data_IF_333012714851
#
_entry.id   IF_333012714851
#
_cell.length_a   1.000
_cell.length_b   1.000
_cell.length_c   1.000
_cell.angle_alpha   90.00
_cell.angle_beta   90.00
_cell.angle_gamma   90.00
#
_symmetry.space_group_name_H-M   'P 1'
#
loop_
_entity.id
_entity.type
_entity.pdbx_description
1 polymer ?
#
# COMPACT_ATOMS: atom_id res chain seq x y z
N UNK A 1 -12.84 39.02 -64.07
CA UNK A 1 -11.87 38.28 -62.64
C UNK A 1 -12.76 36.77 -62.47
N UNK A 2 -12.69 35.74 -62.36
CA UNK A 2 -13.30 34.75 -61.69
C UNK A 2 -12.49 34.23 -60.57
N UNK A 3 -14.26 34.14 -59.92
CA UNK A 3 -13.97 33.55 -58.65
C UNK A 3 -15.48 32.28 -58.65
N UNK A 4 -14.90 31.14 -58.34
CA UNK A 4 -15.34 30.05 -58.65
C UNK A 4 -16.03 29.35 -56.78
N UNK A 5 -17.02 29.04 -56.59
CA UNK A 5 -17.32 28.83 -55.27
C UNK A 5 -18.04 27.57 -55.36
N UNK A 6 -17.23 26.53 -54.95
CA UNK A 6 -17.73 25.38 -54.44
C UNK A 6 -16.88 24.60 -53.13
N UNK A 7 -16.68 24.12 -52.01
CA UNK A 7 -17.37 22.78 -51.51
C UNK A 7 -17.51 23.07 -49.80
N UNK A 8 -18.25 22.16 -49.28
CA UNK A 8 -18.95 22.60 -47.83
C UNK A 8 -17.85 21.61 -47.82
N UNK A 9 -17.01 21.29 -46.36
CA UNK A 9 -16.82 20.20 -45.85
C UNK A 9 -17.41 20.26 -44.71
N UNK A 10 -17.99 18.77 -44.13
CA UNK A 10 -18.54 18.01 -42.85
C UNK A 10 -17.68 17.27 -42.42
N UNK A 11 -17.01 17.34 -41.23
CA UNK A 11 -16.65 16.59 -40.28
C UNK A 11 -17.20 15.76 -39.49
N UNK A 12 -17.05 14.89 -39.41
CA UNK A 12 -17.83 14.08 -38.06
C UNK A 12 -17.04 14.06 -36.49
N UNK A 13 -18.09 14.11 -35.89
CA UNK A 13 -17.50 14.09 -34.02
C UNK A 13 -17.07 13.04 -33.83
N UNK A 14 -15.78 12.74 -33.67
CA UNK A 14 -15.21 11.79 -32.74
C UNK A 14 -15.67 11.70 -31.01
N UNK A 15 -16.60 11.00 -30.69
CA UNK A 15 -17.42 10.50 -29.22
C UNK A 15 -16.16 10.10 -28.34
N UNK A 16 -15.51 10.72 -27.62
CA UNK A 16 -14.24 10.35 -26.91
C UNK A 16 -14.84 9.11 -25.39
N UNK A 17 -15.08 8.06 -25.40
CA UNK A 17 -15.38 7.38 -24.13
C UNK A 17 -14.17 7.63 -23.29
N UNK A 18 -14.26 8.15 -22.02
CA UNK A 18 -13.38 8.36 -21.00
C UNK A 18 -13.47 6.80 -20.62
N UNK A 19 -12.25 6.39 -20.46
CA UNK A 19 -12.49 5.35 -19.69
C UNK A 19 -11.62 5.63 -18.01
N UNK A 20 -12.94 5.76 -17.44
CA UNK A 20 -12.03 5.98 -15.82
C UNK A 20 -11.61 5.30 -15.41
N UNK A 21 -10.28 4.95 -15.17
CA UNK A 21 -9.04 4.47 -14.16
C UNK A 21 -9.74 4.01 -13.20
N UNK A 22 -9.51 3.22 -12.37
CA UNK A 22 -10.48 2.45 -11.23
C UNK A 22 -9.22 3.38 -9.79
N UNK A 23 -10.13 4.16 -9.02
CA UNK A 23 -9.68 5.24 -7.90
C UNK A 23 -8.66 3.72 -7.15
N UNK A 24 -7.59 4.39 -7.35
CA UNK A 24 -6.37 4.08 -5.92
C UNK A 24 -7.11 3.88 -4.60
N UNK A 25 -7.49 3.04 -3.90
CA UNK A 25 -7.84 3.35 -2.46
C UNK A 25 -7.53 4.29 -1.85
N UNK A 26 -8.41 5.22 -1.18
CA UNK A 26 -7.98 6.18 -0.43
C UNK A 26 -7.08 5.43 0.66
N UNK A 27 -5.88 6.28 0.80
CA UNK A 27 -5.31 5.91 2.22
C UNK A 27 -5.66 6.30 3.23
N UNK A 28 -6.20 4.91 3.90
CA UNK A 28 -6.71 4.65 5.37
C UNK A 28 -6.10 5.17 6.20
N UNK A 29 -6.31 5.67 7.10
CA UNK A 29 -5.92 6.93 8.24
C UNK A 29 -5.01 4.97 8.92
N UNK A 30 -3.37 5.71 8.95
CA UNK A 30 -2.64 4.25 9.60
C UNK A 30 -2.93 4.25 10.86
N UNK A 31 -3.94 3.41 11.30
CA UNK A 31 -4.60 2.93 13.43
C UNK A 31 -3.65 2.19 13.39
N UNK A 32 -3.54 2.36 14.99
CA UNK A 32 -2.76 1.42 15.28
C UNK A 32 -3.64 -0.30 15.28
N UNK A 33 -2.42 -1.06 15.15
CA UNK A 33 -2.39 -2.47 14.74
C UNK A 33 -3.63 -3.08 15.47
N UNK A 34 -4.38 -3.86 14.87
CA UNK A 34 -5.09 -4.72 16.32
C UNK A 34 -4.22 -5.54 16.90
N UNK A 35 -4.93 -5.99 18.74
CA UNK A 35 -4.20 -5.93 19.19
C UNK A 35 -4.15 -8.02 19.12
N UNK A 36 -4.55 -8.42 18.64
CA UNK A 36 -4.48 -9.97 17.58
C UNK A 36 -3.34 -10.09 16.97
N UNK A 37 -2.73 -8.91 16.18
CA UNK A 37 -1.48 -9.21 15.89
C UNK A 37 -0.52 -9.69 17.00
N UNK A 38 0.39 -10.74 17.07
CA UNK A 38 1.25 -10.98 17.91
C UNK A 38 3.03 -11.09 17.14
N UNK A 39 3.57 -10.17 18.01
CA UNK A 39 5.22 -10.25 17.57
C UNK A 39 5.90 -10.55 18.24
N UNK A 40 7.54 -11.17 17.94
CA UNK A 40 8.96 -10.87 18.65
C UNK A 40 9.40 -10.44 17.98
N UNK A 41 10.14 -9.82 18.74
CA UNK A 41 11.50 -8.59 18.24
C UNK A 41 12.67 -9.29 18.69
N UNK A 42 13.96 -9.29 17.97
CA UNK A 42 15.28 -9.77 18.20
C UNK A 42 15.95 -8.12 17.97
N UNK A 43 16.65 -7.64 18.57
CA UNK A 43 17.33 -6.43 18.21
C UNK A 43 18.62 -6.33 18.97
N UNK A 44 19.43 -6.86 18.32
CA UNK A 44 20.58 -7.23 18.18
C UNK A 44 21.83 -6.06 17.92
N UNK A 45 21.03 -5.15 17.27
CA UNK A 45 22.47 -4.32 17.11
C UNK A 45 22.53 -3.53 15.66
N UNK A 46 22.89 -4.43 15.04
CA UNK A 46 23.42 -4.29 13.80
C UNK A 46 22.40 -4.73 12.61
N UNK A 47 21.45 -5.48 12.68
CA UNK A 47 20.46 -6.24 11.84
C UNK A 47 19.36 -6.47 12.96
N UNK A 48 18.20 -6.20 13.50
CA UNK A 48 16.99 -6.45 14.26
C UNK A 48 16.42 -7.08 13.13
N UNK A 49 15.76 -8.39 13.91
CA UNK A 49 14.25 -8.94 13.02
C UNK A 49 13.33 -8.88 13.97
N UNK A 50 12.01 -9.16 12.89
CA UNK A 50 10.32 -9.39 13.78
C UNK A 50 9.66 -10.09 13.21
N UNK A 51 9.37 -11.12 14.28
CA UNK A 51 8.42 -11.98 13.81
C UNK A 51 6.81 -11.50 13.80
N UNK A 52 6.32 -12.16 13.28
CA UNK A 52 4.45 -11.05 13.28
C UNK A 52 3.54 -12.24 13.54
N UNK A 53 2.54 -12.52 13.51
CA UNK A 53 1.62 -13.67 13.92
C UNK A 53 0.38 -13.19 13.84
N UNK A 54 -0.34 -13.43 12.96
CA UNK A 54 -2.05 -13.32 12.66
C UNK A 54 -3.00 -13.99 13.59
N UNK A 55 -2.97 -13.71 14.75
CA UNK A 55 -3.66 -14.46 16.25
C UNK A 55 -5.24 -13.92 16.01
N UNK A 56 -5.60 -12.76 14.67
CA UNK A 56 -7.27 -12.65 14.49
C UNK A 56 -8.23 -13.62 13.93
N UNK A 57 -9.58 -13.36 13.88
CA UNK A 57 -10.33 -14.52 13.44
C UNK A 57 -10.08 -14.19 11.80
N UNK A 58 -9.70 -13.04 11.00
CA UNK A 58 -9.80 -12.40 9.78
C UNK A 58 -8.59 -11.98 9.23
N UNK A 59 -8.57 -12.14 8.07
CA UNK A 59 -6.92 -11.24 7.44
C UNK A 59 -6.87 -9.84 7.94
N UNK A 60 -5.85 -9.72 8.23
CA UNK A 60 -5.50 -7.90 8.45
C UNK A 60 -3.99 -7.89 7.67
N UNK A 61 -4.45 -6.46 7.41
CA UNK A 61 -2.97 -5.77 6.50
C UNK A 61 -2.44 -4.74 7.03
N UNK A 62 -1.21 -4.84 7.22
CA UNK A 62 -0.56 -4.11 8.59
C UNK A 62 0.93 -3.81 7.92
N UNK A 63 1.32 -2.99 8.26
CA UNK A 63 2.93 -2.40 8.48
C UNK A 63 3.69 -2.36 9.52
N UNK A 64 4.85 -2.98 9.39
CA UNK A 64 5.79 -2.15 10.66
C UNK A 64 6.66 -1.02 10.57
N UNK A 65 6.21 -0.60 11.56
CA UNK A 65 6.49 1.28 11.76
C UNK A 65 8.10 1.26 12.28
N UNK A 66 8.60 2.21 11.39
CA UNK A 66 10.37 1.83 11.96
C UNK A 66 10.18 3.37 12.30
N UNK A 67 11.26 3.69 13.71
CA UNK A 67 12.15 5.16 13.70
C UNK A 67 12.77 5.25 13.04
N UNK A 68 13.29 6.46 13.01
CA UNK A 68 14.50 7.08 12.27
C UNK A 68 14.50 6.43 10.15
N UNK A 69 13.72 5.88 10.00
CA UNK A 69 13.74 5.70 8.51
C UNK A 69 12.00 5.56 8.19
N UNK A 70 11.78 4.74 6.72
CA UNK A 70 10.51 4.63 6.47
C UNK A 70 9.90 3.42 7.12
N UNK A 71 8.94 3.39 7.00
CA UNK A 71 7.89 2.33 7.25
C UNK A 71 8.00 1.26 6.63
N UNK A 72 7.97 0.26 6.67
CA UNK A 72 7.77 -1.22 6.29
C UNK A 72 6.55 -1.26 5.11
N UNK A 73 6.44 -1.81 4.30
CA UNK A 73 5.47 -2.17 3.42
C UNK A 73 3.91 -3.27 3.95
N UNK A 74 3.09 -2.50 3.40
CA UNK A 74 2.31 -2.80 3.71
C UNK A 74 2.07 -4.71 3.65
N UNK A 75 0.88 -5.51 3.97
CA UNK A 75 1.59 -6.98 4.14
C UNK A 75 0.22 -7.74 5.12
N UNK A 76 -0.36 -8.15 3.88
CA UNK A 76 -1.79 -8.78 4.67
C UNK A 76 -1.21 -10.27 5.33
N UNK A 77 -2.16 -10.64 5.64
CA UNK A 77 -1.47 -12.01 6.65
C UNK A 77 -3.15 -12.53 6.77
N UNK A 78 -3.48 -13.88 6.28
CA UNK A 78 -4.34 -14.43 6.65
C UNK A 78 -4.32 -15.24 8.37
N UNK A 79 -5.31 -15.43 8.91
CA UNK A 79 -6.02 -15.96 10.15
C UNK A 79 -4.94 -17.20 10.19
N UNK A 80 -4.39 -17.56 11.54
CA UNK A 80 -3.32 -19.09 12.22
C UNK A 80 -2.70 -19.35 10.94
N UNK A 81 -2.00 -18.23 9.88
CA UNK A 81 -0.63 -18.61 9.36
C UNK A 81 0.33 -18.57 9.76
N UNK A 82 1.53 -19.47 9.28
CA UNK A 82 3.08 -19.10 9.63
C UNK A 82 2.87 -17.61 10.21
N UNK A 83 4.56 -17.39 10.70
CA UNK A 83 4.35 -16.31 11.07
C UNK A 83 5.24 -15.33 9.72
N UNK A 84 5.21 -13.73 9.61
CA UNK A 84 5.80 -13.31 8.20
C UNK A 84 7.50 -12.64 9.53
N UNK A 85 8.37 -12.64 8.57
CA UNK A 85 10.00 -12.15 9.12
C UNK A 85 10.05 -10.73 8.20
N UNK A 86 10.23 -9.97 9.33
CA UNK A 86 11.18 -8.67 8.60
C UNK A 86 12.13 -8.29 9.08
N UNK A 87 13.06 -7.49 8.84
CA UNK A 87 14.04 -7.11 9.00
C UNK A 87 14.89 -5.93 8.75
N UNK A 88 15.40 -5.25 9.66
CA UNK A 88 15.91 -3.78 9.12
C UNK A 88 17.18 -3.18 9.98
N UNK A 89 18.07 -2.74 9.61
CA UNK A 89 19.53 -2.42 9.62
C UNK A 89 19.57 -0.96 10.56
N UNK A 90 20.48 -1.17 11.26
CA UNK A 90 21.13 0.27 12.12
C UNK A 90 20.50 1.36 11.43
N UNK A 91 20.42 2.55 11.36
CA UNK A 91 19.79 3.43 12.96
C UNK A 91 18.53 3.04 12.83
N UNK A 92 17.82 2.23 12.42
CA UNK A 92 16.22 2.39 11.79
C UNK A 92 15.73 1.70 13.73
N UNK A 93 14.54 1.56 13.72
CA UNK A 93 14.32 0.80 15.31
C UNK A 93 12.54 0.59 14.97
N UNK A 94 12.53 -0.80 15.92
CA UNK A 94 11.08 -0.92 15.95
C UNK A 94 10.36 0.31 16.58
N UNK A 95 8.95 0.67 16.28
CA UNK A 95 8.34 1.91 16.48
C UNK A 95 6.71 0.87 16.50
N UNK A 96 6.60 -0.05 16.50
CA UNK A 96 5.11 -0.80 16.41
C UNK A 96 4.72 -1.17 15.28
N UNK A 97 2.96 -2.00 15.01
CA UNK A 97 2.67 -2.33 14.15
C UNK A 97 1.55 -0.89 14.19
N UNK A 98 0.56 -1.00 12.70
CA UNK A 98 0.00 -0.14 11.84
C UNK A 98 -0.78 -0.81 10.79
N UNK A 99 -1.74 -0.13 11.14
CA UNK A 99 -2.88 -0.66 9.89
C UNK A 99 -2.97 -0.15 8.55
N UNK A 100 -2.47 -0.93 7.43
CA UNK A 100 -2.80 -0.46 6.18
C UNK A 100 -4.35 -0.34 6.23
#
# INVERSE_FOLDING_TARGET
MRATTIAMLALAGFAATTVAAPAHAAAAASGRAPSCLAYTLDDDGAQDELWVWNNCSKGVEFRVRLANGPDGVCTYKEPGSRYSKFTWEWPQRFDGLRTC
#
